data_IF_556903087973
#
_entry.id   IF_556903087973
#
_cell.length_a   1.000
_cell.length_b   1.000
_cell.length_c   1.000
_cell.angle_alpha   90.00
_cell.angle_beta   90.00
_cell.angle_gamma   90.00
#
_symmetry.space_group_name_H-M   'P 1'
#
loop_
_entity.id
_entity.type
_entity.pdbx_description
1 polymer ?
#
# COMPACT_ATOMS: atom_id res chain seq x y z
N UNK A 1 13.20 4.90 35.49
CA UNK A 1 11.91 5.04 35.52
C UNK A 1 11.23 5.76 34.68
N UNK A 2 10.55 4.78 33.55
CA UNK A 2 9.68 5.66 32.85
C UNK A 2 8.31 5.74 33.31
N UNK A 3 7.87 6.76 34.06
CA UNK A 3 6.33 6.47 34.31
C UNK A 3 5.34 7.24 33.19
N UNK A 4 4.42 6.43 33.00
CA UNK A 4 3.20 6.93 32.24
C UNK A 4 3.26 6.04 30.67
N UNK A 5 4.32 5.62 30.04
CA UNK A 5 3.79 5.45 28.76
C UNK A 5 3.59 3.80 28.26
N UNK A 6 4.01 2.99 29.45
CA UNK A 6 3.17 1.95 29.31
C UNK A 6 1.80 1.57 30.14
N UNK A 7 1.42 2.58 30.73
CA UNK A 7 0.30 2.57 32.03
C UNK A 7 -0.92 2.60 30.94
N UNK A 8 -0.83 3.97 29.19
CA UNK A 8 -1.56 3.82 28.58
C UNK A 8 -1.56 3.17 27.30
N UNK A 9 -0.71 2.80 27.04
CA UNK A 9 -0.73 1.60 25.99
C UNK A 9 -1.08 0.39 26.64
N UNK A 10 -1.06 0.07 27.51
CA UNK A 10 -1.69 -1.39 28.35
C UNK A 10 -2.81 -1.15 28.63
N UNK A 11 -3.50 -0.14 28.79
CA UNK A 11 -4.86 0.54 28.95
C UNK A 11 -5.85 -0.03 27.47
N UNK A 12 -5.03 0.96 26.70
CA UNK A 12 -5.45 0.76 25.31
C UNK A 12 -5.78 -0.59 24.48
N UNK A 13 -4.50 -0.99 24.85
CA UNK A 13 -4.82 -3.05 24.85
C UNK A 13 -6.17 -3.73 25.12
N UNK A 14 -6.43 -3.18 26.77
CA UNK A 14 -6.92 -3.91 27.46
C UNK A 14 -8.74 -3.48 26.84
N UNK A 15 -8.71 -2.14 26.55
CA UNK A 15 -10.02 -1.37 25.94
C UNK A 15 -10.07 -2.19 24.45
N UNK A 16 -9.08 -2.46 23.81
CA UNK A 16 -9.22 -3.12 22.34
C UNK A 16 -9.61 -4.63 22.43
N UNK A 17 -9.36 -4.91 23.45
CA UNK A 17 -9.83 -6.52 23.56
C UNK A 17 -10.85 -6.47 24.21
N UNK A 18 -11.39 -5.66 25.02
CA UNK A 18 -13.07 -6.07 25.78
C UNK A 18 -14.18 -5.36 24.03
N UNK A 19 -12.94 -5.07 23.26
CA UNK A 19 -14.20 -4.18 22.19
C UNK A 19 -14.57 -5.53 21.53
N UNK A 20 -12.85 -6.21 20.99
CA UNK A 20 -12.89 -7.22 19.96
C UNK A 20 -13.99 -8.56 20.45
N UNK A 21 -14.34 -8.39 21.61
CA UNK A 21 -14.89 -9.61 22.31
C UNK A 21 -16.56 -9.29 22.65
N UNK A 22 -16.62 -8.39 22.80
CA UNK A 22 -18.23 -7.54 23.39
C UNK A 22 -18.78 -6.72 21.90
N UNK A 23 -18.00 -6.54 21.35
CA UNK A 23 -18.83 -6.05 19.81
C UNK A 23 -19.13 -6.42 19.19
N UNK A 24 -19.71 -6.32 18.14
CA UNK A 24 -19.95 -6.51 16.84
C UNK A 24 -19.39 -5.59 15.70
N UNK A 25 -18.17 -5.58 15.43
CA UNK A 25 -17.40 -4.82 14.56
C UNK A 25 -16.82 -5.25 13.09
N UNK A 26 -16.44 -5.17 11.79
CA UNK A 26 -15.98 -5.04 11.01
C UNK A 26 -14.29 -5.04 11.01
N UNK A 27 -13.86 -4.94 11.59
CA UNK A 27 -12.69 -4.18 11.76
C UNK A 27 -12.28 -3.10 12.85
N UNK A 28 -10.97 -2.81 12.85
CA UNK A 28 -10.02 -1.80 13.60
C UNK A 28 -9.40 -1.21 12.70
N UNK A 29 -8.68 0.19 13.44
CA UNK A 29 -8.07 1.14 13.16
C UNK A 29 -6.89 1.33 14.25
N UNK A 30 -5.64 1.01 13.91
CA UNK A 30 -4.97 1.50 14.82
C UNK A 30 -4.02 2.31 14.31
N UNK A 31 -3.84 3.17 15.19
CA UNK A 31 -2.85 4.46 15.14
C UNK A 31 -2.02 4.51 15.83
N UNK A 32 -0.70 3.87 15.27
CA UNK A 32 0.12 4.14 15.93
C UNK A 32 1.51 4.08 15.18
N UNK A 33 2.75 4.00 15.94
CA UNK A 33 4.38 3.98 15.07
C UNK A 33 4.78 3.40 16.65
N UNK A 34 4.54 2.44 17.06
CA UNK A 34 5.30 1.81 18.19
C UNK A 34 4.85 0.16 17.75
N UNK A 35 6.13 -1.20 17.74
CA UNK A 35 5.84 -2.14 17.38
C UNK A 35 5.25 -2.55 18.61
N UNK A 36 4.91 -2.30 20.14
CA UNK A 36 3.93 -3.12 20.83
C UNK A 36 2.27 -3.28 20.43
N UNK A 37 1.94 -2.66 19.55
CA UNK A 37 0.41 -2.79 19.14
C UNK A 37 0.90 -4.33 17.88
N UNK A 38 1.94 -4.97 17.65
CA UNK A 38 2.12 -6.15 16.93
C UNK A 38 1.20 -7.14 17.04
N UNK A 39 1.36 -7.59 18.43
CA UNK A 39 0.23 -8.45 18.97
C UNK A 39 -1.11 -8.27 18.91
N UNK A 40 -1.84 -7.17 19.51
CA UNK A 40 -2.78 -6.83 19.10
C UNK A 40 -3.65 -7.12 17.72
N UNK A 41 -2.72 -6.32 16.37
CA UNK A 41 -2.81 -6.46 15.26
C UNK A 41 -3.03 -7.75 14.84
N UNK A 42 -2.38 -8.55 15.42
CA UNK A 42 -2.41 -10.37 14.83
C UNK A 42 -3.77 -10.84 15.57
N UNK A 43 -4.02 -10.82 16.96
CA UNK A 43 -4.94 -11.13 17.47
C UNK A 43 -6.04 -10.59 17.00
N UNK A 44 -6.36 -9.35 16.53
CA UNK A 44 -7.64 -8.86 15.64
C UNK A 44 -7.93 -9.90 14.78
N UNK A 45 -6.90 -10.05 13.54
CA UNK A 45 -7.14 -10.88 12.36
C UNK A 45 -7.20 -12.11 12.92
N UNK A 46 -6.84 -12.98 13.73
CA UNK A 46 -7.10 -14.25 14.11
C UNK A 46 -8.53 -14.10 14.43
N UNK A 47 -9.19 -13.48 15.22
CA UNK A 47 -10.56 -13.24 15.27
C UNK A 47 -11.48 -12.90 13.99
N UNK A 48 -10.50 -12.84 12.07
CA UNK A 48 -11.27 -12.56 10.95
C UNK A 48 -11.88 -11.33 11.01
N UNK A 49 -11.07 -10.04 12.03
CA UNK A 49 -11.40 -8.99 11.58
C UNK A 49 -10.50 -7.87 10.94
N UNK A 50 -10.50 -7.29 9.74
CA UNK A 50 -9.53 -6.40 9.32
C UNK A 50 -9.19 -5.19 10.22
N UNK A 51 -7.73 -5.68 9.98
CA UNK A 51 -6.92 -4.24 10.54
C UNK A 51 -5.99 -3.17 9.75
N UNK A 52 -7.06 -1.90 9.39
CA UNK A 52 -5.82 -1.05 9.34
C UNK A 52 -5.11 0.07 10.23
N UNK A 53 -3.39 -0.33 9.65
CA UNK A 53 -2.77 0.58 10.40
C UNK A 53 -2.72 2.04 9.99
N UNK A 54 -1.97 3.18 11.15
CA UNK A 54 -1.39 4.11 10.55
C UNK A 54 -0.57 4.86 11.52
N UNK A 55 0.25 4.88 10.67
CA UNK A 55 1.91 5.51 11.84
C UNK A 55 2.54 6.14 10.26
N UNK A 56 3.95 6.38 11.13
CA UNK A 56 5.10 7.02 10.23
C UNK A 56 5.55 6.22 9.59
N UNK A 57 6.74 6.86 8.85
CA UNK A 57 7.54 5.72 8.05
C UNK A 57 8.38 5.36 8.95
N UNK A 58 9.18 5.39 10.06
CA UNK A 58 9.69 4.64 10.94
C UNK A 58 9.11 3.67 11.90
N UNK A 59 7.83 3.39 10.97
CA UNK A 59 7.23 2.67 12.09
C UNK A 59 7.74 0.76 11.58
N UNK A 60 7.99 0.14 12.94
CA UNK A 60 9.00 -1.14 12.55
C UNK A 60 7.67 -1.71 11.55
N UNK A 61 8.84 -2.80 10.50
CA UNK A 61 8.16 -3.70 9.76
C UNK A 61 7.19 -4.39 10.31
N UNK A 62 7.58 -5.56 11.67
CA UNK A 62 6.61 -6.21 12.50
C UNK A 62 4.89 -5.80 12.61
N UNK A 63 4.73 -4.08 12.82
CA UNK A 63 3.59 -3.82 12.77
C UNK A 63 3.12 -3.69 11.61
N UNK A 64 3.73 -2.85 10.65
CA UNK A 64 3.09 -2.67 9.08
C UNK A 64 2.87 -4.24 8.63
N UNK A 65 3.46 -4.96 8.93
CA UNK A 65 2.98 -6.59 8.14
C UNK A 65 1.96 -7.01 8.97
N UNK A 66 1.56 -7.03 10.19
CA UNK A 66 0.60 -7.36 11.13
C UNK A 66 -0.82 -7.00 10.53
N UNK A 67 -0.68 -5.43 9.78
CA UNK A 67 -1.93 -4.91 9.39
C UNK A 67 -2.05 -5.71 8.36
N UNK A 68 -3.49 -5.63 7.77
CA UNK A 68 -4.05 -6.01 6.32
C UNK A 68 -3.59 -4.76 5.35
N UNK A 69 -3.69 -3.86 6.05
CA UNK A 69 -3.41 -2.40 5.22
C UNK A 69 -2.64 -1.12 5.79
N UNK A 70 -1.63 -1.00 5.92
CA UNK A 70 -1.23 0.22 6.73
C UNK A 70 -1.02 1.37 5.84
N UNK A 71 -1.07 2.73 6.11
CA UNK A 71 -1.16 3.69 5.91
C UNK A 71 -0.11 4.71 6.52
N UNK A 72 1.03 5.21 5.86
CA UNK A 72 2.11 6.26 6.13
C UNK A 72 1.24 7.10 6.63
N UNK A 73 1.44 8.33 7.64
CA UNK A 73 0.70 9.15 7.83
C UNK A 73 1.01 10.59 7.03
N UNK A 74 2.55 10.64 6.73
CA UNK A 74 2.96 11.70 5.50
C UNK A 74 2.15 11.62 4.71
N UNK A 75 1.71 10.33 3.96
CA UNK A 75 0.84 10.80 2.94
C UNK A 75 -0.26 11.09 2.84
N UNK A 76 -0.93 11.39 4.46
CA UNK A 76 -2.23 12.02 4.18
C UNK A 76 -2.45 13.62 4.77
N UNK A 77 -0.92 14.16 5.23
CA UNK A 77 -1.02 15.47 4.93
C UNK A 77 -1.45 16.18 3.79
N UNK A 78 -2.26 16.97 3.69
CA UNK A 78 -2.40 17.65 2.55
C UNK A 78 -1.35 19.11 2.18
N UNK A 79 -0.79 19.38 1.13
CA UNK A 79 -0.40 20.17 0.87
C UNK A 79 -0.90 21.71 1.33
N UNK A 80 -0.69 21.96 2.42
CA UNK A 80 -1.25 23.11 2.69
C UNK A 80 -0.34 24.41 2.24
N UNK A 81 -0.99 25.53 1.21
CA UNK A 81 -0.04 26.30 0.99
C UNK A 81 -0.75 27.79 1.84
N UNK A 82 -0.99 27.14 2.89
CA UNK A 82 -1.52 28.75 3.38
C UNK A 82 -1.04 28.75 5.00
N UNK A 83 -0.08 27.75 5.41
CA UNK A 83 0.94 28.01 6.66
C UNK A 83 2.20 28.42 6.64
N UNK A 84 2.81 29.38 6.08
CA UNK A 84 4.10 29.87 6.52
C UNK A 84 5.35 28.82 7.08
N UNK A 85 5.02 27.02 6.91
CA UNK A 85 5.89 26.13 7.25
C UNK A 85 6.03 25.84 5.87
N UNK A 86 7.65 25.44 6.01
CA UNK A 86 8.51 24.49 4.96
C UNK A 86 7.82 23.64 4.97
N UNK A 87 7.00 22.60 4.27
CA UNK A 87 5.96 21.56 4.65
C UNK A 87 7.22 20.79 3.23
N UNK A 88 7.97 19.64 3.66
CA UNK A 88 8.70 19.25 1.77
C UNK A 88 7.51 18.90 1.56
N UNK A 89 7.88 19.35 -0.23
CA UNK A 89 7.29 18.87 -1.02
C UNK A 89 7.54 17.48 -1.51
N UNK A 90 6.15 16.96 -1.40
CA UNK A 90 5.91 15.58 -1.45
C UNK A 90 7.18 15.04 -2.64
N UNK A 91 8.15 14.50 -2.44
CA UNK A 91 8.74 13.79 -3.45
C UNK A 91 8.42 12.78 -4.46
N UNK A 92 8.11 13.50 -5.78
CA UNK A 92 7.82 12.37 -7.05
C UNK A 92 9.07 11.63 -7.43
N UNK A 93 9.26 10.83 -7.54
CA UNK A 93 10.14 9.77 -8.21
C UNK A 93 10.47 9.56 -9.18
N UNK A 94 11.14 9.81 -9.79
CA UNK A 94 11.49 9.69 -11.38
C UNK A 94 11.95 8.13 -11.81
N UNK A 95 11.87 8.24 -12.76
CA UNK A 95 11.50 6.98 -14.12
C UNK A 95 12.82 5.88 -13.81
N UNK A 96 13.73 6.95 -13.45
CA UNK A 96 15.12 6.27 -13.03
C UNK A 96 15.19 5.08 -11.42
N UNK A 97 14.32 6.45 -10.77
CA UNK A 97 13.92 5.93 -8.98
C UNK A 97 13.29 4.60 -8.84
N UNK A 98 12.35 4.71 -9.76
CA UNK A 98 11.16 3.80 -9.74
C UNK A 98 11.98 2.27 -10.58
N UNK A 99 12.63 2.77 -11.58
CA UNK A 99 13.37 1.17 -11.95
C UNK A 99 14.22 0.89 -11.11
N UNK A 100 14.57 1.36 -10.48
CA UNK A 100 15.80 1.08 -9.78
C UNK A 100 15.15 0.55 -7.96
N UNK A 101 14.10 0.94 -7.71
CA UNK A 101 13.26 -0.14 -6.67
C UNK A 101 12.92 -1.23 -7.41
N UNK A 102 13.74 -2.63 -6.83
CA UNK A 102 13.55 -3.47 -7.49
C UNK A 102 12.22 -4.08 -6.59
N UNK A 103 11.95 -3.91 -5.05
CA UNK A 103 11.08 -4.67 -4.45
C UNK A 103 9.53 -4.28 -5.21
N UNK A 104 9.42 -2.55 -5.85
CA UNK A 104 8.27 -2.38 -6.20
C UNK A 104 8.48 -3.44 -7.47
N UNK A 105 9.44 -2.74 -8.68
CA UNK A 105 9.38 -3.36 -9.50
C UNK A 105 8.65 -5.02 -9.91
N UNK A 106 9.54 -5.82 -8.71
CA UNK A 106 8.60 -7.00 -8.84
C UNK A 106 7.37 -7.43 -8.29
N UNK A 107 7.28 -6.50 -6.74
CA UNK A 107 6.34 -6.36 -6.66
C UNK A 107 4.97 -6.42 -7.48
N UNK A 108 4.72 -5.27 -8.50
CA UNK A 108 4.45 -5.19 -9.36
C UNK A 108 4.02 -6.32 -10.73
N UNK A 109 5.15 -6.78 -10.77
CA UNK A 109 5.56 -7.29 -12.26
C UNK A 109 4.62 -8.84 -12.05
N UNK A 110 5.29 -9.42 -10.70
CA UNK A 110 4.70 -10.95 -9.58
C UNK A 110 3.31 -10.55 -9.72
N UNK A 111 2.71 -9.11 -9.59
CA UNK A 111 0.86 -9.28 -9.26
C UNK A 111 -0.23 -9.21 -11.08
N UNK A 112 1.40 -8.91 -11.89
CA UNK A 112 1.11 -8.73 -13.80
C UNK A 112 0.63 -10.22 -13.56
N UNK A 113 1.52 -11.16 -13.58
CA UNK A 113 2.19 -12.25 -13.76
C UNK A 113 0.68 -12.80 -13.02
N UNK A 114 0.28 -13.29 -12.11
CA UNK A 114 -1.00 -14.16 -11.15
C UNK A 114 -1.88 -13.46 -11.79
N UNK A 115 -2.21 -12.27 -12.42
CA UNK A 115 -3.38 -11.58 -13.17
C UNK A 115 -3.99 -11.74 -14.11
N UNK A 116 -2.50 -12.33 -15.21
CA UNK A 116 -3.09 -12.53 -16.45
C UNK A 116 -3.14 -13.07 -17.43
N UNK A 117 -4.12 -12.87 -18.23
CA UNK A 117 -4.48 -13.99 -19.18
C UNK A 117 -4.09 -14.67 -20.25
N UNK A 118 -4.10 -15.30 -21.02
CA UNK A 118 -3.29 -16.34 -22.27
C UNK A 118 -2.43 -15.30 -22.92
N UNK A 119 -2.74 -14.10 -23.33
CA UNK A 119 -2.26 -13.06 -23.93
C UNK A 119 -1.48 -12.13 -23.12
N UNK A 120 -1.39 -12.31 -21.55
CA UNK A 120 -0.41 -11.60 -20.35
C UNK A 120 -1.12 -10.62 -20.16
N UNK A 121 -2.21 -10.24 -20.34
CA UNK A 121 -2.59 -9.01 -19.94
C UNK A 121 -3.79 -8.95 -18.93
N UNK A 122 -3.04 -8.29 -17.51
CA UNK A 122 -4.34 -7.89 -16.52
C UNK A 122 -4.40 -7.03 -16.42
N UNK A 123 -5.74 -7.23 -15.86
CA UNK A 123 -6.69 -5.14 -15.34
C UNK A 123 -5.64 -5.03 -14.30
N UNK A 124 -5.86 -3.45 -14.50
CA UNK A 124 -4.81 -3.18 -13.27
C UNK A 124 -5.91 -3.01 -12.11
N UNK A 125 -7.18 -3.01 -11.86
CA UNK A 125 -7.88 -3.05 -11.06
C UNK A 125 -7.81 -4.43 -10.24
N UNK A 126 -7.18 -5.36 -10.72
CA UNK A 126 -7.06 -7.12 -10.12
C UNK A 126 -5.81 -6.67 -9.88
N UNK A 127 -4.81 -6.46 -10.25
CA UNK A 127 -3.09 -5.97 -10.15
C UNK A 127 -3.53 -5.06 -9.00
N UNK A 128 -4.06 -3.94 -8.61
CA UNK A 128 -3.81 -3.46 -7.73
C UNK A 128 -4.36 -4.05 -6.49
N UNK A 129 -5.54 -4.86 -6.72
CA UNK A 129 -5.90 -5.73 -5.62
C UNK A 129 -4.95 -6.70 -4.85
N UNK A 130 -4.17 -7.34 -5.76
CA UNK A 130 -3.17 -8.31 -5.72
C UNK A 130 -1.77 -7.52 -5.57
N UNK A 131 -1.42 -6.62 -5.64
CA UNK A 131 0.08 -5.75 -5.05
C UNK A 131 -0.43 -5.44 -3.29
N UNK A 132 -1.88 -5.13 -2.82
CA UNK A 132 -2.06 -4.42 -2.09
C UNK A 132 -1.97 -5.59 -1.12
N UNK A 133 -2.57 -7.06 -1.34
CA UNK A 133 -2.73 -8.39 -0.73
C UNK A 133 -0.86 -8.66 -0.20
N UNK A 134 -0.45 -8.19 -1.00
CA UNK A 134 0.95 -9.05 -0.84
C UNK A 134 2.10 -7.67 -0.17
N UNK A 135 2.01 -6.07 0.24
CA UNK A 135 2.41 -5.43 0.64
C UNK A 135 1.32 -4.43 1.22
N UNK A 136 1.04 -4.97 2.23
CA UNK A 136 0.13 -3.53 3.64
C UNK A 136 0.36 -2.45 3.45
N UNK A 137 1.40 -2.08 3.35
CA UNK A 137 1.68 -0.44 3.21
C UNK A 137 2.15 0.41 1.91
N UNK A 138 1.61 -0.87 0.75
CA UNK A 138 1.37 -0.20 -0.46
C UNK A 138 0.83 0.87 -1.31
N UNK A 139 1.00 1.92 -1.46
CA UNK A 139 0.25 3.46 -1.95
C UNK A 139 1.02 3.60 -2.85
N UNK A 140 0.34 4.00 -4.08
CA UNK A 140 1.03 5.11 -5.01
C UNK A 140 1.81 6.22 -4.55
N UNK A 141 0.84 7.08 -3.52
CA UNK A 141 0.98 8.20 -2.98
C UNK A 141 2.52 7.97 -2.44
N UNK A 142 3.34 6.93 -2.10
CA UNK A 142 4.50 6.52 -1.35
C UNK A 142 5.47 7.05 -2.64
N UNK A 143 5.21 7.09 -3.94
CA UNK A 143 5.96 7.23 -4.71
C UNK A 143 5.84 8.93 -5.42
N UNK A 144 4.87 8.92 -4.62
CA UNK A 144 4.23 10.77 -5.29
C UNK A 144 3.62 11.04 -6.40
N UNK A 145 2.43 9.40 -6.52
CA UNK A 145 1.68 9.50 -7.80
C UNK A 145 0.30 9.36 -6.94
N UNK A 146 -0.64 9.84 -7.51
CA UNK A 146 -2.12 9.63 -7.32
C UNK A 146 -2.75 8.47 -7.21
N UNK A 147 -2.70 8.21 -8.47
CA UNK A 147 -2.77 6.49 -8.71
C UNK A 147 -2.33 5.73 -9.38
N UNK A 148 -2.35 3.92 -8.88
CA UNK A 148 -1.86 3.05 -9.23
C UNK A 148 -1.14 3.15 -10.72
N UNK A 149 -2.20 3.63 -12.27
CA UNK A 149 -2.19 4.17 -13.18
C UNK A 149 -1.44 4.59 -13.57
N UNK A 150 -1.01 6.02 -12.99
CA UNK A 150 0.25 7.21 -13.32
C UNK A 150 1.29 6.46 -12.88
N UNK A 151 1.24 5.67 -11.67
CA UNK A 151 2.74 5.06 -10.98
C UNK A 151 3.30 4.25 -12.12
N UNK A 152 2.29 3.03 -12.70
CA UNK A 152 3.27 2.03 -13.91
C UNK A 152 3.42 3.08 -15.18
N UNK A 153 2.55 3.48 -15.47
CA UNK A 153 3.22 4.58 -16.92
C UNK A 153 4.78 5.40 -16.25
N UNK A 154 4.81 5.96 -15.03
CA UNK A 154 6.32 6.16 -14.80
C UNK A 154 7.06 5.74 -14.65
N UNK A 155 7.10 4.38 -14.56
CA UNK A 155 7.73 3.07 -14.58
C UNK A 155 8.32 2.69 -15.58
N UNK A 156 7.25 2.98 -16.49
CA UNK A 156 7.68 2.33 -18.04
C UNK A 156 8.23 1.05 -18.49
N UNK A 157 8.13 0.15 -17.33
CA UNK A 157 8.47 -1.69 -17.82
C UNK A 157 7.74 -2.00 -18.43
N UNK A 158 6.14 -1.81 -18.36
CA UNK A 158 5.02 -2.29 -18.88
C UNK A 158 4.26 -1.51 -19.58
N UNK A 159 3.26 -2.68 -20.53
CA UNK A 159 2.61 -2.08 -21.55
C UNK A 159 1.34 -1.98 -21.19
N UNK A 160 0.74 -0.71 -21.85
CA UNK A 160 -0.61 -0.15 -21.19
C UNK A 160 -1.35 0.00 -22.28
N UNK A 161 -2.65 -1.12 -22.15
CA UNK A 161 -3.67 -0.74 -23.16
C UNK A 161 -5.19 -0.01 -22.42
N UNK A 162 -5.45 0.44 -23.08
CA UNK A 162 -6.74 1.45 -22.63
C UNK A 162 -7.76 0.81 -23.40
N UNK A 163 -9.02 0.25 -23.28
CA UNK A 163 -9.75 -0.38 -23.31
C UNK A 163 -11.28 0.43 -23.26
N UNK A 164 -12.37 0.93 -24.27
CA UNK A 164 -12.69 1.55 -23.72
C UNK A 164 -14.08 0.19 -23.99
N UNK A 165 -15.34 0.10 -23.01
CA UNK A 165 -16.69 -0.60 -22.74
C UNK A 165 -17.65 0.25 -23.59
N UNK A 166 -18.17 -1.27 -24.40
CA UNK A 166 -19.37 -0.25 -25.10
C UNK A 166 -20.23 0.18 -24.85
N UNK A 167 -20.95 1.23 -24.19
CA UNK A 167 -21.99 2.34 -24.04
C UNK A 167 -21.59 2.78 -22.47
N UNK A 168 -20.39 2.48 -22.10
CA UNK A 168 -19.48 3.35 -21.02
C UNK A 168 -18.37 4.58 -21.16
N UNK A 169 -18.77 5.46 -20.21
CA UNK A 169 -17.53 6.57 -20.44
C UNK A 169 -16.33 5.91 -19.92
N UNK A 170 -16.43 5.01 -19.29
CA UNK A 170 -15.73 4.06 -18.05
C UNK A 170 -14.14 3.66 -18.99
N UNK A 171 -13.20 3.51 -19.28
CA UNK A 171 -11.94 2.81 -20.04
C UNK A 171 -11.28 1.68 -18.40
N UNK A 172 -11.06 0.95 -19.13
CA UNK A 172 -10.63 -0.49 -18.35
C UNK A 172 -9.22 -0.31 -18.63
N UNK A 173 -8.33 -0.13 -17.82
CA UNK A 173 -6.75 -0.18 -17.89
C UNK A 173 -6.28 -1.33 -18.15
N UNK A 174 -5.70 -2.27 -18.74
CA UNK A 174 -4.87 -3.68 -19.01
C UNK A 174 -3.17 -2.74 -18.84
N UNK A 175 -2.52 -4.15 -18.45
CA UNK A 175 -1.45 -3.99 -18.24
C UNK A 175 -0.68 -5.07 -18.50
N UNK A 176 0.24 -4.91 -19.11
CA UNK A 176 1.38 -6.40 -19.42
C UNK A 176 3.01 -6.58 -18.98
N UNK A 177 3.47 -7.57 -18.83
CA UNK A 177 5.23 -7.42 -18.63
C UNK A 177 5.54 -6.99 -19.72
N UNK A 178 6.63 -6.17 -20.06
CA UNK A 178 7.55 -6.22 -21.42
C UNK A 178 8.39 -6.89 -21.16
N UNK A 179 8.29 -7.65 -22.25
CA UNK A 179 8.69 -8.52 -23.18
C UNK A 179 10.46 -8.33 -22.71
N UNK A 180 11.68 -8.93 -21.69
CA UNK A 180 12.61 -8.53 -22.64
C UNK A 180 13.38 -8.56 -23.99
N UNK A 181 13.93 -7.76 -24.62
CA UNK A 181 14.45 -7.91 -25.56
C UNK A 181 15.71 -8.83 -25.67
N UNK A 182 15.34 -9.86 -25.64
CA UNK A 182 17.18 -10.87 -25.77
C UNK A 182 17.26 -9.90 -27.08
N UNK A 183 18.96 -9.59 -26.75
CA UNK A 183 19.41 -9.28 -27.60
C UNK A 183 20.09 -10.74 -27.91
N UNK A 184 19.61 -10.91 -29.42
CA UNK A 184 20.38 -11.47 -30.12
C UNK A 184 21.60 -11.43 -30.66
N UNK A 185 22.74 -11.53 -30.35
CA UNK A 185 24.02 -11.52 -30.71
C UNK A 185 24.19 -12.48 -31.85
N UNK A 186 23.83 -12.23 -33.17
CA UNK A 186 24.40 -12.61 -34.13
C UNK A 186 25.74 -12.44 -34.05
#
# INVERSE_FOLDING_TARGET
>A
YTKGKNATEMAMLIDAMDILYGERMDGFCLVSSDSDFTPLAQRIRQEGLTVYGFGERKTPTAFVRACDRFIYTEVLRKDDKTAGTVTPKRKVYSTRELKQDTRLVNLIRNAVEDSADDNGWASLGVVGQNVTNRSADFDPRNYGYKKLGELVRAIQLFEIDERSMDNSPAHNIYIRNKKRRTSNSD
#
